data_IF_205058483395
#
_entry.id   IF_205058483395
#
_cell.length_a   1.000
_cell.length_b   1.000
_cell.length_c   1.000
_cell.angle_alpha   90.00
_cell.angle_beta   90.00
_cell.angle_gamma   90.00
#
_symmetry.space_group_name_H-M   'P 1'
#
loop_
_entity.id
_entity.type
_entity.pdbx_description
1 polymer ?
#
# COMPACT_ATOMS: atom_id res chain seq x y z
N UNK A 1 -3.01 -9.58 -8.78
CA UNK A 1 -2.94 -9.02 -7.78
C UNK A 1 -4.38 -8.25 -7.52
N UNK A 2 -5.21 -7.64 -6.66
CA UNK A 2 -6.34 -6.93 -6.31
C UNK A 2 -5.77 -5.51 -5.97
N UNK A 3 -6.94 -4.67 -6.65
CA UNK A 3 -6.39 -3.05 -6.31
C UNK A 3 -7.63 -3.29 -5.41
N UNK A 4 -8.03 -2.21 -4.41
CA UNK A 4 -8.85 -1.72 -3.69
C UNK A 4 -9.03 -0.21 -3.58
N UNK A 5 -9.87 0.56 -3.48
CA UNK A 5 -10.14 1.79 -3.02
C UNK A 5 -11.41 2.09 -2.23
N UNK A 6 -11.10 3.25 -1.56
CA UNK A 6 -12.34 3.82 -0.33
C UNK A 6 -12.74 5.34 -1.08
N UNK A 7 -13.67 5.42 -0.92
CA UNK A 7 -15.01 6.25 -1.17
C UNK A 7 -13.96 7.53 -0.29
N UNK A 8 -13.93 8.78 -0.44
CA UNK A 8 -13.47 9.54 0.30
C UNK A 8 -14.75 10.34 1.10
N UNK A 9 -14.59 10.03 2.72
CA UNK A 9 -15.51 9.96 3.61
C UNK A 9 -16.43 8.75 3.74
N UNK A 10 -15.85 7.95 3.25
CA UNK A 10 -16.59 6.40 3.27
C UNK A 10 -16.13 5.67 4.09
N UNK A 11 -16.25 4.35 4.56
CA UNK A 11 -14.97 3.11 5.04
C UNK A 11 -15.81 2.33 3.90
N UNK A 12 -16.26 2.60 2.99
CA UNK A 12 -16.36 1.44 1.77
C UNK A 12 -15.74 1.13 0.91
N UNK A 13 -15.25 -0.45 1.29
CA UNK A 13 -13.93 -0.58 -0.16
C UNK A 13 -14.81 -1.41 -1.35
N UNK A 14 -14.16 -0.84 -1.91
CA UNK A 14 -14.38 -1.29 -3.93
C UNK A 14 -13.25 -1.71 -4.61
N UNK A 15 -13.24 -2.74 -5.30
CA UNK A 15 -12.38 -3.67 -5.82
C UNK A 15 -12.63 -2.74 -7.00
N UNK A 16 -11.35 -2.24 -7.39
CA UNK A 16 -11.07 -1.24 -8.73
C UNK A 16 -9.82 -2.28 -9.84
N UNK A 17 -10.90 -2.19 -10.89
CA UNK A 17 -10.50 -2.27 -12.30
C UNK A 17 -8.57 -1.90 -13.01
N UNK A 18 -8.60 -0.46 -12.39
CA UNK A 18 -7.91 0.27 -12.95
C UNK A 18 -7.20 1.34 -11.87
N UNK A 19 -6.03 1.60 -11.00
CA UNK A 19 -5.96 2.96 -10.40
C UNK A 19 -4.61 4.16 -11.38
N UNK A 20 -4.87 5.12 -10.96
CA UNK A 20 -4.16 6.22 -11.27
C UNK A 20 -3.63 7.04 -10.30
N UNK A 21 -1.84 7.02 -10.50
CA UNK A 21 -0.93 8.01 -9.37
C UNK A 21 -0.82 9.02 -10.16
N UNK A 22 -1.52 10.28 -9.73
CA UNK A 22 -1.21 11.81 -10.23
C UNK A 22 0.04 12.17 -9.08
N UNK A 23 0.81 11.95 -9.37
CA UNK A 23 2.29 12.41 -8.56
C UNK A 23 2.96 13.23 -9.56
N UNK A 24 4.27 13.88 -8.88
CA UNK A 24 5.64 14.46 -9.27
C UNK A 24 6.64 13.52 -9.34
N UNK A 25 7.77 14.11 -9.73
CA UNK A 25 9.07 13.05 -9.60
C UNK A 25 9.98 12.24 -8.37
N UNK A 26 9.40 13.40 -7.23
CA UNK A 26 9.88 13.97 -6.20
C UNK A 26 8.68 12.65 -5.33
N UNK A 27 7.47 12.39 -5.18
CA UNK A 27 6.34 11.91 -4.70
C UNK A 27 6.83 10.19 -5.14
N UNK A 28 7.01 10.36 -6.74
CA UNK A 28 6.93 8.89 -7.43
C UNK A 28 8.19 8.33 -6.89
N UNK A 29 9.36 8.95 -6.18
CA UNK A 29 10.68 8.23 -5.98
C UNK A 29 10.46 7.97 -4.68
N UNK A 30 9.22 9.11 -3.64
CA UNK A 30 8.95 8.54 -1.70
C UNK A 30 8.10 6.98 -2.13
N UNK A 31 7.14 7.38 -3.13
CA UNK A 31 6.32 6.08 -3.32
C UNK A 31 7.28 4.57 -3.58
N UNK A 32 8.52 4.69 -4.73
CA UNK A 32 9.40 3.56 -4.95
C UNK A 32 10.14 3.51 -3.84
N UNK A 33 10.36 4.37 -2.50
CA UNK A 33 11.25 3.79 -1.85
C UNK A 33 10.27 2.93 -0.88
N UNK A 34 9.49 3.21 -0.33
CA UNK A 34 8.13 3.15 0.66
C UNK A 34 7.83 1.37 0.03
N UNK A 35 7.77 1.17 -1.62
CA UNK A 35 7.27 -0.12 -1.98
C UNK A 35 8.33 -0.82 -1.53
N UNK A 36 9.69 -0.51 -1.64
CA UNK A 36 11.29 -1.33 -1.60
C UNK A 36 11.17 -1.04 -0.04
N UNK A 37 11.20 -0.45 0.48
CA UNK A 37 11.08 -0.84 1.81
C UNK A 37 9.93 -2.18 2.35
N UNK A 38 8.62 -1.98 2.04
CA UNK A 38 7.37 -2.90 2.44
C UNK A 38 7.64 -4.22 1.88
N UNK A 39 8.55 -4.46 0.85
CA UNK A 39 8.94 -5.43 -0.18
C UNK A 39 10.00 -6.43 1.04
N UNK A 40 10.74 -5.14 1.42
CA UNK A 40 12.19 -5.77 2.36
C UNK A 40 11.26 -6.30 3.34
N UNK A 41 10.43 -5.50 4.19
CA UNK A 41 9.66 -5.89 5.82
C UNK A 41 9.14 -7.15 5.72
N UNK A 42 7.95 -7.08 4.61
CA UNK A 42 7.09 -8.01 4.46
C UNK A 42 7.69 -9.37 3.88
N UNK A 43 8.96 -9.72 3.83
CA UNK A 43 9.56 -10.90 3.07
C UNK A 43 10.58 -11.41 4.28
N UNK A 44 10.56 -10.86 5.24
CA UNK A 44 11.02 -11.33 6.64
C UNK A 44 9.56 -11.86 7.44
N UNK A 45 8.68 -11.73 7.05
CA UNK A 45 7.49 -12.35 7.43
C UNK A 45 7.24 -13.92 7.19
N UNK A 46 8.22 -14.44 7.48
CA UNK A 46 7.49 -15.79 6.59
C UNK A 46 6.75 -16.96 7.10
N UNK A 47 5.81 -16.33 7.76
CA UNK A 47 4.76 -17.45 8.61
C UNK A 47 3.68 -17.64 7.88
N UNK A 48 2.94 -19.16 7.93
CA UNK A 48 2.01 -20.06 6.76
C UNK A 48 0.80 -19.35 7.38
N UNK A 49 0.62 -18.24 7.76
CA UNK A 49 -0.92 -17.40 7.91
C UNK A 49 -0.71 -16.37 7.70
N UNK A 50 0.12 -15.46 7.68
CA UNK A 50 0.11 -13.90 8.32
C UNK A 50 -0.71 -12.95 6.62
N UNK A 51 -1.81 -12.59 6.68
CA UNK A 51 -1.64 -10.88 5.62
C UNK A 51 -0.37 -9.80 6.09
N UNK A 52 0.23 -9.28 5.60
CA UNK A 52 1.13 -8.20 6.45
C UNK A 52 0.18 -7.00 5.72
N UNK A 53 0.31 -5.97 6.43
CA UNK A 53 0.24 -4.81 5.80
C UNK A 53 1.00 -3.68 6.02
N UNK A 54 0.98 -2.52 4.90
CA UNK A 54 1.71 -1.16 5.46
C UNK A 54 1.34 -0.27 5.08
N UNK A 55 0.81 0.71 5.99
CA UNK A 55 0.28 2.34 5.41
C UNK A 55 1.39 3.17 4.69
N UNK A 56 1.65 3.79 3.69
CA UNK A 56 2.10 4.81 3.34
C UNK A 56 2.27 6.25 4.25
N UNK A 57 1.54 6.38 5.02
CA UNK A 57 1.12 7.50 6.33
C UNK A 57 1.67 7.22 7.51
N UNK A 58 2.26 5.91 7.98
CA UNK A 58 2.91 5.37 8.96
C UNK A 58 4.21 5.84 8.62
N UNK A 59 4.50 5.39 7.16
CA UNK A 59 5.86 5.71 6.92
C UNK A 59 7.05 6.99 6.55
N UNK A 60 5.81 7.68 5.93
CA UNK A 60 6.50 9.05 5.45
C UNK A 60 6.10 10.38 6.43
N UNK A 61 7.10 10.43 7.16
CA UNK A 61 6.86 11.41 8.12
C UNK A 61 6.44 12.84 7.98
N UNK A 62 6.77 13.23 6.71
CA UNK A 62 5.96 14.57 6.23
C UNK A 62 4.36 14.52 5.52
N UNK A 63 3.75 13.17 5.48
CA UNK A 63 2.18 12.77 5.19
C UNK A 63 1.79 13.92 5.98
N UNK A 64 0.70 14.36 5.35
CA UNK A 64 -0.58 14.87 5.96
C UNK A 64 -1.95 14.58 5.73
N UNK A 65 -2.81 14.63 6.56
CA UNK A 65 -3.76 14.16 6.98
C UNK A 65 -4.74 14.49 5.23
N UNK A 66 -4.86 15.03 4.64
CA UNK A 66 -5.29 15.73 3.52
C UNK A 66 -4.78 14.73 2.03
N UNK A 67 -3.79 13.93 2.41
CA UNK A 67 -2.98 13.34 1.33
C UNK A 67 -3.65 12.34 1.06
N UNK A 68 -3.67 11.46 0.31
CA UNK A 68 -4.28 10.28 -0.17
C UNK A 68 -3.08 9.34 0.82
N UNK A 69 -3.63 7.94 1.06
CA UNK A 69 -2.51 6.75 1.67
C UNK A 69 -2.56 5.79 0.21
N UNK A 70 -1.50 5.28 1.01
CA UNK A 70 -1.37 3.61 -0.09
C UNK A 70 -1.05 2.92 0.88
N UNK A 71 -1.93 1.95 0.88
CA UNK A 71 -2.31 0.55 1.53
C UNK A 71 -1.46 -0.57 0.66
N UNK A 72 0.01 -1.02 1.17
CA UNK A 72 0.12 -2.70 0.75
C UNK A 72 0.19 -4.02 1.38
N UNK A 73 -0.62 -4.48 1.01
CA UNK A 73 -1.16 -6.01 1.58
C UNK A 73 -0.59 -7.34 0.97
N UNK A 74 0.18 -8.01 1.44
CA UNK A 74 0.96 -8.75 0.88
C UNK A 74 0.22 -10.55 1.42
N UNK A 75 -0.11 -11.37 0.42
CA UNK A 75 -0.85 -12.60 1.41
C UNK A 75 0.23 -13.36 0.89
N UNK A 76 0.76 -14.43 2.26
CA UNK A 76 1.49 -15.39 2.56
C UNK A 76 0.60 -16.93 1.80
N UNK A 77 -0.22 -16.59 0.99
CA UNK A 77 -0.91 -18.22 0.40
C UNK A 77 0.06 -18.64 -0.31
N UNK A 78 0.79 -19.98 0.33
CA UNK A 78 0.91 -20.91 -0.80
C UNK A 78 -0.15 -21.66 -1.47
N UNK A 79 -0.38 -21.46 -2.13
CA UNK A 79 -1.31 -21.81 -3.36
C UNK A 79 -2.01 -21.01 -4.45
N UNK A 80 -0.94 -21.01 -5.57
CA UNK A 80 -1.69 -21.57 -6.75
C UNK A 80 -1.09 -22.43 -7.77
#
# INVERSE_FOLDING_TARGET
MKLFGYEKESEDLIELEEVSFECNIEELDKIIKFLQYVKCEHSKISSESGLCHSHFRDWDVEWKHESADIIIVTNYNDEQ
#
